data_IF_998850078805
#
_entry.id   IF_998850078805
#
_cell.length_a   1.000
_cell.length_b   1.000
_cell.length_c   1.000
_cell.angle_alpha   90.00
_cell.angle_beta   90.00
_cell.angle_gamma   90.00
#
_symmetry.space_group_name_H-M   'P 1'
#
loop_
_entity.id
_entity.type
_entity.pdbx_description
1 polymer ?
#
# COMPACT_ATOMS: atom_id res chain seq x y z
N UNK A 1 -44.08 -39.49 29.79
CA UNK A 1 -43.09 -40.13 28.94
C UNK A 1 -42.46 -39.91 28.47
N UNK A 2 -41.36 -40.79 28.54
CA UNK A 2 -40.37 -40.57 28.60
C UNK A 2 -39.73 -41.45 27.33
N UNK A 3 -38.81 -40.69 26.41
CA UNK A 3 -38.00 -40.97 25.14
C UNK A 3 -36.52 -40.98 25.46
N UNK A 4 -35.78 -42.26 24.84
CA UNK A 4 -34.06 -42.54 25.14
C UNK A 4 -33.61 -41.80 24.28
N UNK A 5 -32.35 -41.84 24.92
CA UNK A 5 -30.83 -41.55 23.61
C UNK A 5 -30.91 -42.05 23.01
N UNK A 6 -30.15 -41.42 21.10
CA UNK A 6 -29.81 -42.45 20.74
C UNK A 6 -28.09 -42.48 20.63
N UNK A 7 -27.35 -43.96 20.33
CA UNK A 7 -26.29 -43.94 20.48
C UNK A 7 -25.71 -43.53 19.64
N UNK A 8 -24.48 -43.28 19.64
CA UNK A 8 -22.80 -42.58 19.52
C UNK A 8 -22.37 -44.13 18.81
N UNK A 9 -22.49 -43.75 16.84
CA UNK A 9 -21.50 -44.52 16.51
C UNK A 9 -19.78 -44.34 15.72
N UNK A 10 -19.22 -45.03 15.96
CA UNK A 10 -17.37 -44.21 16.44
C UNK A 10 -16.91 -44.82 14.73
N UNK A 11 -16.46 -43.99 13.95
CA UNK A 11 -15.51 -45.11 12.81
C UNK A 11 -14.56 -44.60 12.73
N UNK A 12 -14.11 -45.55 12.92
CA UNK A 12 -12.13 -46.06 13.00
C UNK A 12 -11.64 -45.24 11.36
N UNK A 13 -10.90 -44.37 11.42
CA UNK A 13 -10.26 -44.16 9.96
C UNK A 13 -8.75 -44.53 10.08
N UNK A 14 -8.40 -45.28 8.96
CA UNK A 14 -7.01 -45.66 9.29
C UNK A 14 -6.38 -44.89 8.60
N UNK A 15 -5.06 -44.81 9.14
CA UNK A 15 -3.78 -44.43 8.52
C UNK A 15 -2.95 -44.74 7.49
N UNK A 16 -3.29 -44.35 6.34
CA UNK A 16 -1.87 -44.77 5.19
C UNK A 16 -0.65 -44.38 5.31
N UNK A 17 -0.10 -44.35 5.29
CA UNK A 17 1.76 -43.93 5.25
C UNK A 17 2.23 -43.59 3.82
N UNK A 18 1.93 -43.35 3.31
CA UNK A 18 3.10 -42.86 1.90
C UNK A 18 4.81 -42.64 2.03
N UNK A 19 5.58 -43.35 1.67
CA UNK A 19 6.94 -43.85 1.55
C UNK A 19 7.67 -42.35 0.40
N UNK A 20 7.84 -41.68 0.17
CA UNK A 20 8.72 -40.85 -0.26
C UNK A 20 10.29 -41.41 -1.13
N UNK A 21 10.15 -41.67 -1.81
CA UNK A 21 11.73 -42.15 -2.74
C UNK A 21 12.71 -41.60 -3.14
N UNK A 22 13.93 -41.47 -2.69
CA UNK A 22 14.78 -40.68 -2.76
C UNK A 22 15.34 -40.29 -4.59
N UNK A 23 15.87 -39.41 -5.05
CA UNK A 23 16.08 -39.38 -6.28
C UNK A 23 17.93 -39.81 -5.95
N UNK A 24 18.44 -40.09 -7.26
CA UNK A 24 20.14 -40.24 -7.36
C UNK A 24 21.09 -39.00 -7.27
N UNK A 25 22.48 -39.08 -7.10
CA UNK A 25 23.03 -37.90 -7.41
C UNK A 25 23.70 -38.31 -8.85
N UNK A 26 23.84 -36.48 -9.00
CA UNK A 26 24.87 -36.13 -10.23
C UNK A 26 26.07 -36.37 -10.14
N UNK A 27 27.35 -37.02 -10.48
CA UNK A 27 28.96 -36.81 -10.47
C UNK A 27 28.86 -35.68 -11.86
N UNK A 28 29.51 -34.53 -11.06
CA UNK A 28 30.44 -33.66 -11.81
C UNK A 28 31.49 -34.15 -12.02
N UNK A 29 32.52 -34.51 -13.05
CA UNK A 29 33.53 -34.58 -14.03
C UNK A 29 34.00 -33.31 -13.77
N UNK A 30 35.50 -32.44 -13.31
CA UNK A 30 36.60 -31.60 -14.20
C UNK A 30 37.35 -32.07 -15.42
N UNK A 31 36.97 -31.40 -15.73
CA UNK A 31 38.40 -31.41 -17.24
C UNK A 31 38.72 -30.13 -17.53
N UNK A 32 40.08 -30.26 -17.03
CA UNK A 32 41.18 -28.89 -17.28
C UNK A 32 41.81 -29.35 -18.65
N UNK A 33 41.11 -28.43 -19.27
CA UNK A 33 42.57 -28.37 -20.58
C UNK A 33 42.80 -26.65 -20.19
N UNK A 34 44.39 -26.55 -20.35
CA UNK A 34 45.13 -25.28 -20.88
C UNK A 34 45.22 -24.99 -22.17
N UNK A 35 44.97 -23.97 -22.53
CA UNK A 35 45.61 -23.37 -23.43
C UNK A 35 46.63 -22.21 -23.67
N UNK A 36 47.62 -22.18 -24.62
CA UNK A 36 48.71 -21.54 -24.36
C UNK A 36 49.01 -19.69 -24.82
N UNK A 37 49.26 -18.89 -24.06
CA UNK A 37 49.58 -17.26 -24.15
C UNK A 37 50.20 -16.99 -25.53
N UNK A 38 49.21 -15.92 -25.71
CA UNK A 38 49.63 -15.37 -27.46
C UNK A 38 50.04 -13.41 -26.75
N UNK A 39 51.18 -13.84 -26.86
CA UNK A 39 52.16 -12.02 -26.70
C UNK A 39 51.20 -11.09 -27.45
N UNK A 40 50.51 -10.08 -26.92
CA UNK A 40 49.68 -9.25 -27.92
C UNK A 40 50.96 -7.92 -27.61
N UNK A 41 51.09 -7.29 -29.30
CA UNK A 41 52.01 -6.42 -29.68
C UNK A 41 50.78 -5.24 -29.29
N UNK A 42 51.42 -3.92 -29.05
CA UNK A 42 50.84 -2.82 -28.69
C UNK A 42 50.09 -2.24 -30.01
N UNK A 43 48.89 -2.23 -29.94
CA UNK A 43 47.82 -1.63 -30.73
C UNK A 43 47.96 0.25 -30.97
N UNK A 44 48.53 0.98 -31.83
CA UNK A 44 48.25 2.36 -32.06
C UNK A 44 47.04 2.55 -32.02
N UNK A 45 46.28 3.71 -31.00
CA UNK A 45 45.13 3.93 -31.01
C UNK A 45 45.13 5.23 -32.10
N UNK A 46 43.73 5.04 -33.09
CA UNK A 46 43.48 5.63 -34.37
C UNK A 46 42.40 6.51 -33.81
N UNK A 47 42.31 7.84 -34.35
CA UNK A 47 41.50 8.71 -34.68
C UNK A 47 40.18 8.05 -34.16
N UNK A 48 39.26 6.95 -35.03
CA UNK A 48 38.13 6.41 -34.90
C UNK A 48 37.96 6.05 -33.34
N UNK A 49 38.86 5.53 -32.83
CA UNK A 49 38.83 5.04 -31.25
C UNK A 49 38.20 5.97 -30.50
N UNK A 50 38.66 7.41 -30.60
CA UNK A 50 39.01 8.54 -29.92
C UNK A 50 36.96 9.28 -29.75
N UNK A 51 36.62 9.05 -31.12
CA UNK A 51 35.21 9.24 -31.65
C UNK A 51 34.16 8.51 -30.59
N UNK A 52 34.40 6.77 -30.88
CA UNK A 52 33.68 6.38 -30.15
C UNK A 52 33.46 6.08 -29.06
N UNK A 53 34.69 5.94 -28.13
CA UNK A 53 34.62 6.38 -26.61
C UNK A 53 33.79 8.05 -25.88
N UNK A 54 33.69 8.91 -26.93
CA UNK A 54 33.21 9.87 -26.77
C UNK A 54 31.98 9.57 -26.71
N UNK A 55 31.25 9.49 -27.73
CA UNK A 55 30.08 8.81 -27.98
C UNK A 55 29.39 7.96 -26.97
N UNK A 56 29.95 6.36 -26.52
CA UNK A 56 29.77 5.57 -25.48
C UNK A 56 29.84 6.74 -24.00
N UNK A 57 30.20 7.63 -23.91
CA UNK A 57 30.39 8.52 -22.44
C UNK A 57 29.54 9.19 -22.72
N UNK A 58 28.86 9.62 -23.90
CA UNK A 58 27.75 10.68 -23.97
C UNK A 58 26.12 9.81 -23.91
N UNK A 59 26.51 8.86 -24.55
CA UNK A 59 25.32 7.74 -24.60
C UNK A 59 25.21 7.47 -22.32
N UNK A 60 26.23 7.36 -22.26
CA UNK A 60 26.27 6.40 -20.35
C UNK A 60 25.70 7.97 -19.91
N UNK A 61 26.47 9.38 -19.90
CA UNK A 61 25.63 10.26 -18.90
C UNK A 61 24.30 10.38 -19.40
N UNK A 62 23.73 10.46 -20.86
CA UNK A 62 22.53 10.63 -21.34
C UNK A 62 21.63 9.23 -20.52
N UNK A 63 21.86 8.30 -20.09
CA UNK A 63 21.30 7.20 -19.56
C UNK A 63 21.25 6.96 -18.00
N UNK A 64 22.65 7.52 -17.61
CA UNK A 64 22.58 8.08 -16.00
C UNK A 64 21.61 9.33 -16.11
N UNK A 65 21.46 10.22 -16.67
CA UNK A 65 20.37 11.19 -16.42
C UNK A 65 19.45 11.01 -16.41
N UNK A 66 18.52 10.30 -17.28
CA UNK A 66 17.45 9.43 -17.63
C UNK A 66 16.96 8.37 -16.31
N UNK A 67 18.06 7.98 -15.58
CA UNK A 67 18.04 7.31 -14.45
C UNK A 67 18.23 7.79 -13.34
N UNK A 68 17.97 9.49 -12.85
CA UNK A 68 17.67 9.89 -12.15
C UNK A 68 16.18 9.81 -11.47
N UNK A 69 15.45 9.19 -10.49
CA UNK A 69 14.57 9.52 -10.04
C UNK A 69 14.57 10.72 -9.91
N UNK A 70 13.13 11.24 -10.31
CA UNK A 70 13.15 12.67 -10.19
C UNK A 70 12.59 12.94 -8.61
N UNK A 71 13.29 14.24 -8.00
CA UNK A 71 13.69 14.51 -7.13
C UNK A 71 11.72 14.70 -6.55
N UNK A 72 11.82 13.35 -5.29
CA UNK A 72 10.23 13.39 -4.56
C UNK A 72 10.25 14.95 -3.79
N UNK A 73 9.13 15.34 -4.51
CA UNK A 73 7.99 16.90 -3.83
C UNK A 73 8.36 16.98 -2.38
N UNK A 74 9.02 18.22 -1.96
CA UNK A 74 8.35 18.56 -0.80
C UNK A 74 6.95 18.92 -0.63
N UNK A 75 6.94 18.81 1.25
CA UNK A 75 5.15 18.96 1.12
C UNK A 75 4.70 19.95 0.99
N UNK A 76 5.49 21.58 1.09
CA UNK A 76 4.84 22.54 0.37
C UNK A 76 4.29 22.80 -1.46
N UNK A 77 5.17 21.56 -2.00
CA UNK A 77 5.48 21.79 -3.56
C UNK A 77 4.02 20.76 -3.69
N UNK A 78 3.91 19.66 -2.93
CA UNK A 78 2.85 18.75 -3.17
C UNK A 78 1.64 19.63 -2.75
N UNK A 79 1.56 20.01 -1.79
CA UNK A 79 0.31 20.52 -0.85
C UNK A 79 -0.08 21.93 -1.97
N UNK A 80 0.78 23.05 -3.04
CA UNK A 80 0.52 23.34 -3.75
C UNK A 80 0.24 23.26 -5.10
N UNK A 81 0.56 21.83 -5.69
CA UNK A 81 0.00 21.15 -6.91
C UNK A 81 -1.17 20.49 -5.86
N UNK A 82 -1.32 19.63 -5.30
CA UNK A 82 -3.06 19.49 -4.88
C UNK A 82 -3.91 20.55 -4.49
N UNK A 83 -3.54 22.10 -4.14
CA UNK A 83 -4.51 22.76 -4.24
C UNK A 83 -4.88 23.62 -5.88
N UNK A 84 -3.97 23.41 -6.60
CA UNK A 84 -3.80 24.15 -7.61
C UNK A 84 -4.95 23.13 -8.63
N UNK A 85 -4.17 21.77 -8.63
CA UNK A 85 -5.28 20.87 -9.08
C UNK A 85 -6.90 20.93 -8.60
N UNK A 86 -7.17 20.56 -7.38
CA UNK A 86 -8.34 21.03 -6.86
C UNK A 86 -9.42 22.09 -7.70
N UNK A 87 -8.69 23.14 -7.78
CA UNK A 87 -9.36 24.14 -8.24
C UNK A 87 -9.69 24.05 -9.53
N UNK A 88 -8.63 23.80 -10.40
CA UNK A 88 -9.06 23.46 -11.78
C UNK A 88 -9.67 21.88 -12.24
N UNK A 89 -10.21 21.24 -10.95
CA UNK A 89 -10.69 19.86 -11.09
C UNK A 89 -11.45 19.53 -12.16
N UNK A 90 -12.44 20.63 -12.82
CA UNK A 90 -13.86 20.71 -13.33
C UNK A 90 -12.86 20.43 -14.99
N UNK A 91 -11.83 21.35 -15.44
CA UNK A 91 -11.16 21.76 -16.34
C UNK A 91 -10.05 20.69 -16.56
N UNK A 92 -9.34 20.09 -15.96
CA UNK A 92 -8.39 19.05 -16.13
C UNK A 92 -8.49 18.38 -17.51
N UNK A 93 -7.79 18.67 -18.34
CA UNK A 93 -7.52 17.66 -19.77
C UNK A 93 -6.82 16.08 -19.32
N UNK A 94 -7.35 14.94 -19.94
CA UNK A 94 -6.74 13.71 -19.75
C UNK A 94 -5.34 13.78 -19.54
N UNK A 95 -4.31 14.89 -20.44
CA UNK A 95 -3.10 15.05 -20.40
C UNK A 95 -2.30 15.44 -18.86
N UNK A 96 -3.21 16.42 -18.66
CA UNK A 96 -3.03 17.13 -17.35
C UNK A 96 -3.32 15.87 -16.15
N UNK A 97 -4.41 14.95 -16.06
CA UNK A 97 -4.65 13.98 -15.28
C UNK A 97 -3.08 13.00 -15.23
N UNK A 98 -2.82 12.58 -16.35
CA UNK A 98 -2.13 11.01 -16.37
C UNK A 98 -0.78 11.73 -16.41
N UNK A 99 -0.50 12.62 -17.24
CA UNK A 99 0.67 13.29 -16.81
C UNK A 99 1.30 13.87 -15.57
N UNK A 100 0.43 14.31 -14.62
CA UNK A 100 0.78 15.36 -13.28
C UNK A 100 0.17 15.13 -12.32
N UNK A 101 -1.29 15.50 -12.65
CA UNK A 101 -2.33 14.94 -11.30
C UNK A 101 -2.24 13.70 -10.67
N UNK A 102 -2.35 12.64 -11.32
CA UNK A 102 -2.31 11.35 -10.88
C UNK A 102 -0.88 11.13 -10.02
N UNK A 103 0.04 11.12 -10.55
CA UNK A 103 1.21 10.65 -9.90
C UNK A 103 1.10 11.47 -8.51
N UNK A 104 0.59 12.63 -9.08
CA UNK A 104 0.90 13.76 -7.50
C UNK A 104 0.68 13.68 -5.99
N UNK A 105 -1.57 13.39 -6.73
CA UNK A 105 -2.14 12.23 -5.86
C UNK A 105 -1.75 10.94 -5.80
N UNK A 106 -1.60 9.99 -6.47
CA UNK A 106 -0.58 8.74 -5.71
C UNK A 106 -0.14 9.03 -4.70
N UNK A 107 1.31 9.82 -5.24
CA UNK A 107 2.38 10.38 -3.56
C UNK A 107 1.75 11.16 -2.67
N UNK A 108 0.69 11.14 -2.53
CA UNK A 108 -0.13 12.05 -0.91
C UNK A 108 -0.95 10.60 -0.47
N UNK A 109 -1.74 9.90 -1.54
CA UNK A 109 -2.24 8.62 -1.17
C UNK A 109 -1.19 8.01 -0.06
N UNK A 110 -0.03 7.67 -0.64
CA UNK A 110 1.62 6.37 -0.25
C UNK A 110 1.54 7.21 1.10
N UNK A 111 1.42 8.73 0.96
CA UNK A 111 2.04 9.40 2.58
C UNK A 111 1.24 9.16 3.48
N UNK A 112 -0.26 8.83 3.21
CA UNK A 112 -1.74 8.53 4.48
C UNK A 112 -1.18 7.17 4.65
N UNK A 113 -1.03 6.56 3.46
CA UNK A 113 -0.86 4.93 4.03
C UNK A 113 0.55 4.36 4.67
N UNK A 114 1.45 5.22 4.90
CA UNK A 114 2.80 5.41 5.33
C UNK A 114 2.79 5.95 6.84
N UNK A 115 1.26 6.99 7.12
CA UNK A 115 1.79 7.74 8.33
C UNK A 115 2.38 9.06 8.19
N UNK A 116 3.33 9.43 7.20
CA UNK A 116 3.45 10.48 6.98
C UNK A 116 3.12 11.77 6.69
N UNK A 117 1.64 11.59 6.03
CA UNK A 117 0.45 12.27 6.40
C UNK A 117 -0.47 12.57 7.29
N UNK A 118 -1.31 12.85 7.81
CA UNK A 118 -2.46 12.49 8.46
C UNK A 118 -3.67 13.96 7.90
N UNK A 119 -4.45 13.53 8.35
CA UNK A 119 -5.83 14.15 7.72
C UNK A 119 -5.83 15.74 8.62
N UNK A 120 -6.38 15.14 10.36
CA UNK A 120 -5.97 15.50 11.21
C UNK A 120 -4.78 15.53 12.15
N UNK A 121 -4.15 15.97 12.77
CA UNK A 121 -3.17 15.81 14.02
C UNK A 121 -3.25 16.85 15.64
N UNK A 122 -2.62 16.07 16.66
CA UNK A 122 -2.76 17.12 17.37
C UNK A 122 -2.09 18.37 16.95
N UNK A 123 -2.53 19.46 17.91
CA UNK A 123 -2.18 20.84 17.43
C UNK A 123 -0.82 20.76 18.57
N UNK A 124 -1.15 20.66 19.40
CA UNK A 124 0.05 20.38 20.74
C UNK A 124 -0.40 21.32 21.85
N UNK A 125 -1.39 21.76 21.67
CA UNK A 125 -2.15 22.97 22.66
C UNK A 125 -3.92 22.30 23.15
N UNK A 126 -3.97 20.92 22.99
CA UNK A 126 -5.09 20.03 23.11
C UNK A 126 -6.35 20.48 22.11
N UNK A 127 -5.75 20.84 20.85
CA UNK A 127 -6.07 20.59 19.93
C UNK A 127 -6.03 19.80 18.63
N UNK A 128 -6.78 20.04 17.60
CA UNK A 128 -6.66 19.69 16.20
C UNK A 128 -6.12 20.41 15.15
N UNK A 129 -5.15 20.53 14.47
CA UNK A 129 -4.98 21.12 13.28
C UNK A 129 -5.56 20.11 12.14
N UNK A 130 -6.59 20.29 11.36
CA UNK A 130 -6.69 19.73 9.97
C UNK A 130 -6.56 19.99 8.84
N UNK A 131 -5.87 19.29 7.96
CA UNK A 131 -5.19 19.36 6.89
C UNK A 131 -5.98 18.95 5.64
N UNK A 132 -6.61 20.19 5.35
CA UNK A 132 -7.79 20.23 4.42
C UNK A 132 -7.29 20.04 3.08
N UNK A 133 -5.65 20.05 2.58
CA UNK A 133 -5.67 19.82 1.05
C UNK A 133 -5.22 18.58 1.35
N UNK A 134 -4.99 17.33 1.95
CA UNK A 134 -5.12 16.30 1.98
C UNK A 134 -6.55 15.31 1.60
N UNK A 135 -7.75 16.47 2.28
CA UNK A 135 -8.89 16.14 1.88
C UNK A 135 -9.05 16.36 0.48
N UNK A 136 -8.56 17.20 -0.40
CA UNK A 136 -8.47 17.51 -1.51
C UNK A 136 -8.28 16.37 -2.23
N UNK A 137 -6.99 15.97 -1.82
CA UNK A 137 -6.20 14.85 -2.45
C UNK A 137 -7.21 13.50 -2.80
N UNK A 138 -7.94 13.25 -1.51
CA UNK A 138 -8.91 11.83 -1.14
C UNK A 138 -9.76 12.15 -2.24
N UNK A 139 -10.44 13.51 -2.31
CA UNK A 139 -11.43 13.84 -3.71
C UNK A 139 -10.71 13.91 -5.20
N UNK A 140 -9.83 14.34 -5.30
CA UNK A 140 -8.89 13.97 -6.58
C UNK A 140 -8.96 12.47 -6.79
N UNK A 141 -8.39 11.85 -6.03
CA UNK A 141 -8.21 10.52 -6.40
C UNK A 141 -9.17 9.50 -7.04
N UNK A 142 -10.40 9.39 -6.51
CA UNK A 142 -11.71 9.43 -7.16
C UNK A 142 -11.86 10.12 -8.35
N UNK A 143 -11.47 11.38 -8.81
CA UNK A 143 -11.69 12.43 -9.75
C UNK A 143 -11.06 11.21 -11.54
N UNK A 144 -9.48 11.28 -10.50
CA UNK A 144 -8.13 10.88 -11.44
C UNK A 144 -8.03 8.96 -11.80
N UNK A 145 -9.09 8.67 -10.90
CA UNK A 145 -9.09 7.20 -11.05
C UNK A 145 -10.22 6.82 -11.88
N UNK A 146 -10.18 5.57 -12.93
CA UNK A 146 -11.25 5.06 -13.23
C UNK A 146 -11.73 3.70 -12.63
N UNK A 147 -12.97 3.29 -12.74
CA UNK A 147 -13.15 2.07 -12.13
C UNK A 147 -12.73 0.98 -12.95
N UNK A 148 -12.19 0.19 -11.83
CA UNK A 148 -11.22 -0.99 -12.13
C UNK A 148 -11.98 -2.59 -11.49
N UNK A 149 -11.34 -3.29 -11.78
CA UNK A 149 -11.28 -5.00 -10.93
C UNK A 149 -10.69 -5.13 -10.22
N UNK A 150 -11.23 -4.85 -9.08
CA UNK A 150 -10.24 -5.37 -7.16
C UNK A 150 -10.29 -6.84 -7.36
N UNK A 151 -9.10 -7.61 -7.88
CA UNK A 151 -9.33 -8.52 -7.52
C UNK A 151 -9.24 -9.26 -6.05
N UNK A 152 -10.31 -9.60 -5.38
CA UNK A 152 -10.51 -9.68 -4.19
C UNK A 152 -11.50 -11.61 -4.18
N UNK A 153 -11.28 -12.05 -3.03
CA UNK A 153 -11.90 -13.62 -2.74
C UNK A 153 -13.30 -13.48 -1.54
N UNK A 154 -13.90 -13.97 -1.99
CA UNK A 154 -14.16 -14.96 -3.01
C UNK A 154 -14.99 -14.52 -4.23
N UNK A 155 -15.20 -13.20 -4.61
CA UNK A 155 -15.62 -12.84 -5.81
C UNK A 155 -14.44 -11.48 -6.17
N UNK A 156 -15.40 -11.16 -7.11
CA UNK A 156 -13.63 -9.54 -7.65
C UNK A 156 -15.00 -8.07 -7.29
N UNK A 157 -14.34 -7.56 -7.28
CA UNK A 157 -15.17 -6.41 -6.90
C UNK A 157 -14.90 -4.90 -8.05
N UNK A 158 -15.70 -3.60 -8.19
CA UNK A 158 -15.97 -2.97 -9.24
C UNK A 158 -15.86 -1.77 -8.77
N UNK A 159 -14.36 -0.71 -8.71
CA UNK A 159 -14.19 0.04 -7.42
C UNK A 159 -12.82 1.16 -7.95
N UNK A 160 -13.03 2.21 -7.93
CA UNK A 160 -11.76 3.47 -7.87
C UNK A 160 -10.94 3.35 -7.03
N UNK A 161 -11.11 2.33 -5.69
CA UNK A 161 -9.87 2.47 -4.70
C UNK A 161 -9.49 1.35 -4.87
N UNK A 162 -8.63 0.93 -4.33
CA UNK A 162 -8.20 -0.57 -4.42
C UNK A 162 -7.82 -1.13 -3.09
N UNK A 163 -7.69 -2.30 -2.90
CA UNK A 163 -7.47 -2.38 -1.47
C UNK A 163 -6.09 -2.39 -0.61
N UNK A 164 -5.86 -1.59 0.68
CA UNK A 164 -4.85 -1.09 1.22
C UNK A 164 -3.80 -2.64 1.03
N UNK A 165 -4.20 -3.54 1.16
CA UNK A 165 -3.52 -5.01 1.51
C UNK A 165 -3.18 -5.42 0.12
N UNK A 166 -3.62 -5.09 -0.99
CA UNK A 166 -3.47 -5.61 -2.13
C UNK A 166 -1.93 -6.28 -2.68
N UNK A 167 -1.54 -7.10 -3.04
CA UNK A 167 -0.30 -7.65 -3.67
C UNK A 167 0.64 -8.40 -2.12
N UNK A 168 -0.12 -7.91 -0.80
CA UNK A 168 0.97 -8.12 0.74
C UNK A 168 1.14 -9.60 0.56
N UNK A 169 1.90 -10.08 0.69
CA UNK A 169 2.86 -10.99 1.03
C UNK A 169 3.05 -11.27 2.77
N UNK A 170 3.13 -12.69 3.22
CA UNK A 170 3.83 -12.76 4.60
C UNK A 170 5.01 -11.55 5.03
N UNK A 171 5.77 -11.10 4.10
CA UNK A 171 6.59 -10.52 4.81
C UNK A 171 6.18 -8.40 4.61
N UNK A 172 5.58 -8.46 3.94
CA UNK A 172 5.02 -7.20 4.08
C UNK A 172 3.43 -6.72 4.88
N UNK A 173 3.01 -8.20 5.48
CA UNK A 173 2.19 -8.24 6.80
C UNK A 173 2.81 -7.82 7.94
N UNK A 174 4.44 -8.95 7.81
CA UNK A 174 5.16 -8.98 9.27
C UNK A 174 5.80 -7.52 9.44
N UNK A 175 6.06 -6.92 8.33
CA UNK A 175 6.13 -5.78 8.62
C UNK A 175 5.30 -4.76 8.97
N UNK A 176 4.31 -4.40 8.62
CA UNK A 176 2.90 -3.75 8.82
C UNK A 176 2.49 -3.91 10.28
N UNK A 177 2.77 -5.13 10.53
CA UNK A 177 2.58 -5.53 12.32
C UNK A 177 0.77 -5.31 12.26
N UNK A 178 0.27 -5.67 11.42
CA UNK A 178 -1.40 -5.98 11.56
C UNK A 178 -1.54 -6.60 11.67
N UNK A 179 -2.87 -7.52 11.81
CA UNK A 179 -3.90 -8.92 12.03
C UNK A 179 -5.24 -8.03 11.02
N UNK A 180 -5.26 -8.80 9.83
CA UNK A 180 -6.32 -8.97 9.36
C UNK A 180 -7.48 -9.54 9.01
N UNK A 181 -8.24 -9.88 9.62
CA UNK A 181 -9.18 -11.31 9.76
C UNK A 181 -9.91 -10.98 8.05
N UNK A 182 -9.98 -12.26 7.87
CA UNK A 182 -10.55 -12.84 6.39
C UNK A 182 -12.35 -12.18 6.47
N UNK A 183 -12.33 -11.00 5.30
CA UNK A 183 -13.69 -10.15 5.57
C UNK A 183 -13.57 -8.80 5.39
N UNK A 184 -12.72 -8.41 6.30
CA UNK A 184 -12.09 -7.40 6.46
C UNK A 184 -11.59 -6.62 5.72
N UNK A 185 -12.63 -5.50 5.16
CA UNK A 185 -11.97 -4.34 3.85
C UNK A 185 -11.68 -3.29 4.21
N UNK A 186 -10.30 -3.05 4.05
CA UNK A 186 -9.53 -1.88 4.36
C UNK A 186 -9.03 -1.08 3.08
N UNK A 187 -9.43 0.45 2.48
CA UNK A 187 -9.12 1.03 0.81
C UNK A 187 -7.73 0.95 0.93
N UNK A 188 -7.00 1.68 0.05
CA UNK A 188 -6.03 2.20 -0.14
C UNK A 188 -5.86 3.81 0.26
N UNK A 189 -5.20 4.12 0.98
CA UNK A 189 -4.73 5.65 1.88
C UNK A 189 -5.44 5.84 2.69
N UNK A 190 -5.38 4.59 3.77
CA UNK A 190 -5.64 4.30 5.28
C UNK A 190 -4.46 3.92 5.96
N UNK A 191 -4.34 4.45 6.73
CA UNK A 191 -2.91 4.19 7.74
C UNK A 191 -3.35 3.26 9.04
N UNK A 192 -2.81 2.10 9.26
CA UNK A 192 -2.85 1.62 10.78
C UNK A 192 -1.31 1.29 11.35
N UNK A 193 -1.77 1.67 12.75
CA UNK A 193 -0.14 1.57 13.65
C UNK A 193 -0.03 0.16 13.63
N UNK A 194 0.93 -0.46 14.12
CA UNK A 194 1.46 -1.66 14.75
C UNK A 194 0.30 -2.22 15.50
N UNK A 195 0.24 -3.74 15.87
CA UNK A 195 -0.74 -4.66 16.48
C UNK A 195 -1.89 -3.91 16.16
N UNK A 196 -2.77 -3.04 15.43
CA UNK A 196 -3.94 -3.02 15.17
C UNK A 196 -4.62 -3.95 14.64
N UNK A 197 -5.79 -4.63 14.87
CA UNK A 197 -6.52 -5.79 14.39
C UNK A 197 -7.59 -5.08 13.62
N UNK A 198 -8.21 -5.74 12.89
CA UNK A 198 -9.24 -5.60 11.74
C UNK A 198 -9.92 -6.61 11.80
N UNK A 199 -11.24 -7.28 12.70
CA UNK A 199 -12.03 -8.23 12.34
C UNK A 199 -12.65 -7.69 10.91
N UNK A 200 -13.75 -8.63 10.39
CA UNK A 200 -14.72 -8.42 9.53
C UNK A 200 -15.31 -6.77 9.61
N UNK A 201 -14.51 -6.16 8.64
CA UNK A 201 -14.50 -4.35 8.97
C UNK A 201 -14.55 -3.85 8.41
N UNK A 202 -14.85 -2.35 7.94
CA UNK A 202 -14.66 -1.93 6.79
C UNK A 202 -14.10 -0.59 7.19
N UNK A 203 -12.76 -0.04 6.90
CA UNK A 203 -11.80 1.14 6.77
C UNK A 203 -11.84 1.54 5.78
N UNK A 204 -12.42 3.01 5.51
CA UNK A 204 -11.63 3.86 4.25
C UNK A 204 -10.75 4.79 4.22
N UNK A 205 -10.89 5.26 3.09
CA UNK A 205 -9.83 6.30 2.34
C UNK A 205 -9.48 7.36 3.46
N UNK A 206 -8.32 7.63 3.46
CA UNK A 206 -7.49 8.54 4.69
C UNK A 206 -7.61 8.72 5.98
N UNK A 207 -8.57 7.24 6.48
CA UNK A 207 -9.08 7.06 7.72
C UNK A 207 -7.57 6.92 8.14
N UNK A 208 -7.23 7.11 10.03
CA UNK A 208 -6.27 6.89 9.97
C UNK A 208 -6.32 6.17 11.79
N UNK A 209 -5.59 4.86 11.70
CA UNK A 209 -6.12 4.16 13.23
C UNK A 209 -4.84 3.52 13.65
N UNK A 210 -4.80 4.26 15.37
CA UNK A 210 -3.50 4.36 16.16
C UNK A 210 -2.91 2.51 16.77
N UNK A 211 -1.76 2.68 16.97
CA UNK A 211 -1.32 1.78 17.24
C UNK A 211 -2.16 1.08 18.43
N UNK A 212 -1.89 -0.60 18.48
CA UNK A 212 -3.00 -1.59 19.10
C UNK A 212 -4.76 -1.33 19.37
N UNK A 213 -5.28 -0.53 18.82
CA UNK A 213 -6.50 -0.58 18.15
C UNK A 213 -7.11 -1.80 17.61
N UNK A 214 -7.95 -2.09 18.15
CA UNK A 214 -8.95 -3.30 17.26
C UNK A 214 -10.40 -2.73 16.63
N UNK A 215 -10.44 -2.84 15.48
CA UNK A 215 -12.05 -2.75 14.55
C UNK A 215 -12.59 -3.88 14.39
N UNK A 216 -13.86 -3.75 15.66
CA UNK A 216 -14.26 -5.17 16.23
C UNK A 216 -15.57 -5.60 14.95
N UNK A 217 -15.85 -6.61 14.80
CA UNK A 217 -16.56 -7.23 13.58
C UNK A 217 -17.71 -6.23 13.32
N UNK A 218 -18.05 -5.82 11.85
CA UNK A 218 -18.60 -4.78 10.92
C UNK A 218 -18.86 -3.68 11.64
N UNK A 219 -17.66 -3.20 13.07
CA UNK A 219 -17.49 -1.45 12.73
C UNK A 219 -17.36 -0.53 11.69
N UNK A 220 -17.48 0.34 11.23
CA UNK A 220 -16.64 0.89 9.98
C UNK A 220 -16.33 2.18 10.93
N UNK A 221 -14.74 2.42 9.85
CA UNK A 221 -14.42 3.55 10.14
C UNK A 221 -14.37 4.41 8.90
N UNK A 222 -15.25 6.02 8.96
CA UNK A 222 -15.16 6.23 7.88
C UNK A 222 -14.22 7.35 7.21
N UNK A 223 -14.48 7.76 6.39
CA UNK A 223 -13.50 8.93 5.49
C UNK A 223 -13.08 9.71 6.01
N UNK A 224 -11.40 9.76 6.03
CA UNK A 224 -10.41 10.59 6.82
C UNK A 224 -10.78 10.76 8.10
N UNK A 225 -11.68 9.85 9.33
CA UNK A 225 -11.70 9.85 10.51
C UNK A 225 -10.91 9.09 11.21
N UNK A 226 -10.04 10.04 12.50
CA UNK A 226 -9.00 9.44 13.41
C UNK A 226 -9.17 8.96 14.40
N UNK A 227 -8.60 7.75 14.46
CA UNK A 227 -9.29 6.91 15.79
C UNK A 227 -7.69 6.94 16.50
N UNK A 228 -7.42 7.38 17.65
CA UNK A 228 -5.95 7.04 18.57
C UNK A 228 -5.83 5.21 18.73
N UNK A 229 -4.47 5.42 19.80
CA UNK A 229 -4.10 4.24 20.09
C UNK A 229 -4.92 3.60 20.98
N UNK A 230 -4.50 2.61 21.02
CA UNK A 230 -5.23 1.18 21.76
C UNK A 230 -6.62 1.33 21.84
N UNK A 231 -7.54 2.03 21.34
CA UNK A 231 -8.71 2.08 21.45
C UNK A 231 -9.61 0.63 20.87
N UNK A 232 -11.14 0.26 21.64
CA UNK A 232 -11.63 -0.44 21.14
C UNK A 232 -12.89 0.02 20.26
N UNK A 233 -12.80 -0.07 18.88
CA UNK A 233 -14.74 0.42 18.17
C UNK A 233 -15.07 -1.38 18.14
N UNK A 234 -16.06 -1.26 19.19
CA UNK A 234 -17.14 -2.61 19.65
C UNK A 234 -17.60 -2.97 18.11
N UNK A 235 -18.37 -3.94 18.30
CA UNK A 235 -19.50 -4.82 16.47
C UNK A 235 -20.24 -3.74 16.70
N UNK A 236 -20.03 -3.71 14.70
CA UNK A 236 -21.33 -2.68 14.66
C UNK A 236 -21.01 -1.41 14.85
N UNK A 237 -20.05 -1.15 15.63
CA UNK A 237 -19.77 0.85 15.90
C UNK A 237 -19.80 1.33 14.19
N UNK A 238 -20.40 2.72 14.23
CA UNK A 238 -20.37 3.55 12.97
C UNK A 238 -19.39 4.58 13.17
N UNK A 239 -18.16 5.00 12.99
CA UNK A 239 -17.61 6.17 12.60
C UNK A 239 -17.86 6.77 11.37
N UNK A 240 -18.21 7.83 11.88
CA UNK A 240 -18.47 8.86 10.88
C UNK A 240 -17.50 9.48 9.78
N UNK A 241 -17.66 9.38 8.48
CA UNK A 241 -16.99 9.91 7.95
C UNK A 241 -17.24 11.49 7.73
N UNK A 242 -16.26 12.39 7.42
CA UNK A 242 -16.43 13.50 7.14
C UNK A 242 -15.13 14.21 5.94
N UNK A 243 -15.34 13.60 4.72
CA UNK A 243 -14.33 14.22 3.58
C UNK A 243 -15.06 15.46 3.16
N UNK A 244 -16.51 15.54 3.35
CA UNK A 244 -17.58 16.82 2.56
C UNK A 244 -17.94 17.08 3.89
N UNK A 245 -18.01 18.30 4.22
CA UNK A 245 -17.55 19.32 3.38
C UNK A 245 -16.15 19.57 4.22
N UNK A 246 -15.52 20.43 3.06
CA UNK A 246 -13.87 19.95 3.28
C UNK A 246 -13.67 20.82 4.04
N UNK A 247 -14.15 21.94 4.83
CA UNK A 247 -13.96 22.75 6.26
C UNK A 247 -14.06 21.77 7.04
N UNK A 248 -15.48 20.79 7.24
CA UNK A 248 -15.44 20.41 8.35
C UNK A 248 -14.36 19.32 9.31
N UNK A 249 -13.88 19.37 10.55
CA UNK A 249 -13.32 18.28 11.29
C UNK A 249 -13.43 17.11 10.88
N UNK A 250 -12.93 16.19 10.85
CA UNK A 250 -13.24 14.80 10.63
C UNK A 250 -13.54 14.19 12.05
N UNK A 251 -13.97 13.16 12.17
CA UNK A 251 -14.40 12.67 13.51
C UNK A 251 -13.02 12.28 14.63
N UNK A 252 -12.86 12.51 15.10
CA UNK A 252 -11.57 12.29 15.87
C UNK A 252 -12.11 11.39 17.14
N UNK A 253 -11.55 10.26 17.29
CA UNK A 253 -11.30 9.35 18.88
C UNK A 253 -10.38 9.56 19.11
N UNK A 254 -10.17 10.16 20.47
CA UNK A 254 -8.90 9.96 20.93
C UNK A 254 -8.41 8.77 21.91
N UNK A 255 -7.00 8.73 22.13
CA UNK A 255 -6.21 7.40 22.70
C UNK A 255 -7.13 6.78 24.05
N UNK A 256 -7.03 5.16 24.14
CA UNK A 256 -7.94 4.50 25.34
C UNK A 256 -9.25 4.48 25.06
N UNK A 257 -9.93 5.09 23.99
CA UNK A 257 -11.71 5.32 23.92
C UNK A 257 -11.96 3.55 23.61
N UNK A 258 -12.84 3.17 24.50
CA UNK A 258 -13.84 2.29 24.13
C UNK A 258 -15.18 2.46 23.68
N UNK A 259 -15.51 2.16 22.16
CA UNK A 259 -16.55 2.65 21.54
C UNK A 259 -17.98 2.08 21.86
#
# INVERSE_FOLDING_TARGET
>A
MATKPAKKTAAKTAAAKKTVAAAPAVKKTAAKKAAPAVKKAPVKKTAASSAAETAAKRAENIARKSLRKPATPGVEELKFGIESAFERRATLTLHEIEGSTKPLVGRVIDGLETGEFRVAEPDGHGGWKVNEWLKKAVLLYFRVNDMAVVDARPAPFWDKVESRFAGFDEAKFRRAGVRVVPGAIARRGSYFGKDVVLMPSFTNIGAYVGEGTMVDTWATVGSCAQIGKHCHLSGGAGIGGVLEPLQASPTIIEDHCFI
#
